data_IF_345176950872
#
_entry.id   IF_345176950872
#
_cell.length_a   1.000
_cell.length_b   1.000
_cell.length_c   1.000
_cell.angle_alpha   90.00
_cell.angle_beta   90.00
_cell.angle_gamma   90.00
#
_symmetry.space_group_name_H-M   'P 1'
#
loop_
_entity.id
_entity.type
_entity.pdbx_description
1 polymer ?
#
# COMPACT_ATOMS: atom_id res chain seq x y z
N UNK A 1 -9.83 -2.45 28.13
CA UNK A 1 -8.56 -1.47 28.10
C UNK A 1 -8.98 0.11 27.68
N UNK A 2 -8.84 1.20 27.83
CA UNK A 2 -8.79 2.51 27.63
C UNK A 2 -7.81 2.15 26.12
N UNK A 3 -8.72 2.97 25.27
CA UNK A 3 -7.91 3.10 23.66
C UNK A 3 -7.22 4.05 23.43
N UNK A 4 -5.65 3.60 23.34
CA UNK A 4 -4.69 4.86 22.82
C UNK A 4 -5.14 5.43 21.83
N UNK A 5 -4.79 6.78 22.17
CA UNK A 5 -5.17 8.10 20.83
C UNK A 5 -4.05 8.28 20.28
N UNK A 6 -3.51 8.93 19.04
CA UNK A 6 -2.75 9.59 18.56
C UNK A 6 -2.56 11.32 19.11
N UNK A 7 -0.60 11.25 19.52
CA UNK A 7 -0.64 12.41 20.29
C UNK A 7 -0.81 13.58 19.56
N UNK A 8 -0.58 13.59 18.23
CA UNK A 8 -0.90 14.54 17.34
C UNK A 8 -1.62 14.08 16.06
N UNK A 9 -2.31 15.55 15.38
CA UNK A 9 -2.73 15.37 14.45
C UNK A 9 -1.65 15.16 13.18
N UNK A 10 -0.59 15.78 12.62
CA UNK A 10 0.44 14.96 12.37
C UNK A 10 0.56 13.09 12.85
N UNK A 11 0.49 13.38 13.64
CA UNK A 11 1.00 11.92 13.29
C UNK A 11 0.12 10.80 13.37
N UNK A 12 -1.29 11.24 12.68
CA UNK A 12 -2.23 10.64 12.88
C UNK A 12 -1.95 10.61 11.06
N UNK A 13 -2.01 11.47 10.46
CA UNK A 13 -1.81 11.95 9.05
C UNK A 13 -0.52 11.03 8.79
N UNK A 14 0.64 11.76 8.71
CA UNK A 14 1.80 10.29 8.67
C UNK A 14 1.71 8.91 8.82
N UNK A 15 0.96 8.58 9.61
CA UNK A 15 1.10 6.85 10.17
C UNK A 15 -0.14 6.57 9.07
N UNK A 16 -1.32 7.07 9.00
CA UNK A 16 -2.26 6.70 7.85
C UNK A 16 -1.27 6.71 6.40
N UNK A 17 -0.99 7.83 5.89
CA UNK A 17 -0.51 8.12 4.66
C UNK A 17 0.42 7.03 4.91
N UNK A 18 1.64 7.12 5.69
CA UNK A 18 2.93 5.68 5.52
C UNK A 18 2.47 4.36 5.53
N UNK A 19 1.00 3.88 6.17
CA UNK A 19 0.07 2.75 5.65
C UNK A 19 -0.17 2.69 4.11
N UNK A 20 -0.44 3.83 3.18
CA UNK A 20 -1.38 4.26 2.42
C UNK A 20 0.31 3.84 1.18
N UNK A 21 1.20 4.55 1.65
CA UNK A 21 2.48 4.98 0.97
C UNK A 21 2.96 3.44 0.92
N UNK A 22 3.37 2.38 -0.20
CA UNK A 22 3.83 1.41 -0.13
C UNK A 22 4.98 0.99 -1.11
N UNK A 23 5.16 -0.23 -1.69
CA UNK A 23 5.93 -0.63 -2.75
C UNK A 23 4.73 -0.13 -4.39
N UNK A 24 3.78 -0.40 -4.18
CA UNK A 24 2.72 -0.22 -5.18
C UNK A 24 2.81 1.24 -5.82
N UNK A 25 3.27 2.24 -4.76
CA UNK A 25 3.26 3.61 -5.61
C UNK A 25 4.79 3.92 -6.39
N UNK A 26 5.72 2.72 -6.40
CA UNK A 26 7.26 3.35 -6.90
C UNK A 26 7.11 2.35 -8.05
N UNK A 27 6.55 0.68 -7.74
CA UNK A 27 6.92 -0.27 -8.92
C UNK A 27 5.62 0.01 -9.91
N UNK A 28 4.56 -0.21 -9.46
CA UNK A 28 3.22 -0.45 -10.15
C UNK A 28 2.46 0.77 -10.64
N UNK A 29 2.34 1.92 -9.77
CA UNK A 29 1.89 3.22 -10.47
C UNK A 29 2.81 3.66 -11.56
N UNK A 30 4.21 3.97 -11.70
CA UNK A 30 5.16 4.61 -12.62
C UNK A 30 4.93 3.27 -13.92
N UNK A 31 5.03 2.03 -13.94
CA UNK A 31 4.46 0.84 -14.89
C UNK A 31 3.48 0.98 -15.75
N UNK A 32 2.43 1.10 -14.83
CA UNK A 32 0.94 1.41 -15.42
C UNK A 32 1.05 2.50 -15.96
N UNK A 33 1.39 3.73 -15.77
CA UNK A 33 1.51 4.95 -16.28
C UNK A 33 2.24 5.08 -17.46
N UNK A 34 3.57 4.17 -17.75
CA UNK A 34 4.32 4.22 -18.94
C UNK A 34 3.27 3.49 -19.98
N UNK A 35 2.29 2.06 -19.37
CA UNK A 35 2.10 1.02 -20.40
C UNK A 35 0.72 2.08 -20.71
N UNK A 36 -0.12 2.63 -19.99
CA UNK A 36 -1.42 3.55 -19.99
C UNK A 36 -1.14 4.84 -21.13
N UNK A 37 -0.60 5.56 -21.57
CA UNK A 37 -0.85 6.85 -22.27
C UNK A 37 -0.41 7.64 -21.09
N UNK A 38 0.39 7.63 -20.23
CA UNK A 38 1.10 8.78 -19.35
C UNK A 38 -0.08 9.54 -18.74
N UNK A 39 0.42 10.53 -19.18
CA UNK A 39 -0.98 11.83 -18.71
C UNK A 39 -2.31 11.20 -18.63
N UNK A 40 -2.88 10.99 -19.74
CA UNK A 40 -4.27 10.19 -19.59
C UNK A 40 -4.36 9.35 -18.55
N UNK A 41 -3.64 8.72 -18.14
CA UNK A 41 -3.41 7.56 -17.16
C UNK A 41 -3.34 8.24 -15.94
N UNK A 42 -2.13 9.03 -14.91
CA UNK A 42 -2.35 10.11 -14.20
C UNK A 42 -3.79 10.63 -14.20
N UNK A 43 -4.15 11.30 -15.25
CA UNK A 43 -5.56 12.21 -15.57
C UNK A 43 -6.70 11.55 -14.68
N UNK A 44 -7.17 9.89 -14.61
CA UNK A 44 -7.96 9.24 -14.66
C UNK A 44 -7.61 8.76 -13.42
N UNK A 45 -6.42 8.06 -12.78
CA UNK A 45 -6.06 8.36 -11.56
C UNK A 45 -6.41 9.01 -10.39
N UNK A 46 -6.29 10.21 -10.51
CA UNK A 46 -6.81 11.13 -10.29
C UNK A 46 -8.59 11.28 -9.42
N UNK A 47 -8.73 11.48 -10.76
CA UNK A 47 -10.40 11.01 -10.66
C UNK A 47 -10.78 9.67 -10.09
N UNK A 48 -10.64 9.15 -10.33
CA UNK A 48 -10.75 7.86 -9.34
C UNK A 48 -10.40 7.60 -7.76
N UNK A 49 -9.14 8.59 -7.79
CA UNK A 49 -8.74 8.58 -6.35
C UNK A 49 -9.88 9.67 -5.34
N UNK A 50 -10.39 10.63 -6.51
CA UNK A 50 -11.38 11.52 -5.54
C UNK A 50 -12.73 10.57 -5.56
N UNK A 51 -13.11 10.14 -6.73
CA UNK A 51 -14.26 9.57 -6.18
C UNK A 51 -14.39 8.35 -6.11
N UNK A 52 -13.71 7.31 -5.74
CA UNK A 52 -13.71 6.24 -4.93
C UNK A 52 -13.07 6.26 -3.68
N UNK A 53 -11.59 6.55 -3.67
CA UNK A 53 -10.87 6.55 -2.98
C UNK A 53 -11.05 6.90 -1.69
N UNK A 54 -11.00 8.62 -1.63
CA UNK A 54 -11.47 9.31 -0.65
C UNK A 54 -12.73 9.12 -0.14
N UNK A 55 -13.84 8.26 -0.70
CA UNK A 55 -15.05 8.05 -0.03
C UNK A 55 -14.83 6.28 1.04
N UNK A 56 -14.56 5.99 -0.19
CA UNK A 56 -14.02 4.35 0.99
C UNK A 56 -12.81 4.49 2.15
N UNK A 57 -12.46 5.33 1.94
CA UNK A 57 -11.49 6.33 2.96
C UNK A 57 -11.59 6.88 4.23
N UNK A 58 -12.91 7.18 3.68
CA UNK A 58 -13.96 8.20 5.16
C UNK A 58 -14.70 6.61 5.62
N UNK A 59 -15.36 5.78 5.00
CA UNK A 59 -15.69 5.12 5.56
C UNK A 59 -15.30 4.44 6.43
N UNK A 60 -13.91 3.45 6.09
CA UNK A 60 -13.05 2.72 7.29
C UNK A 60 -12.62 3.70 8.24
N UNK A 61 -12.27 4.86 7.77
CA UNK A 61 -11.89 6.00 8.84
C UNK A 61 -13.23 6.21 10.13
N UNK A 62 -14.45 6.13 9.47
CA UNK A 62 -15.58 6.46 10.34
C UNK A 62 -16.25 5.48 11.35
N UNK A 63 -16.08 4.22 10.71
CA UNK A 63 -16.63 2.78 11.24
C UNK A 63 -15.65 2.90 12.66
N UNK A 64 -13.98 2.93 12.20
CA UNK A 64 -12.69 3.08 13.30
C UNK A 64 -12.71 4.20 14.24
N UNK A 65 -13.54 5.16 13.89
CA UNK A 65 -13.45 6.46 14.69
C UNK A 65 -14.67 6.21 15.58
N UNK A 66 -16.23 6.09 15.21
CA UNK A 66 -17.26 5.92 15.49
C UNK A 66 -16.91 4.49 17.00
N UNK A 67 -16.74 3.62 16.67
CA UNK A 67 -16.36 2.51 17.72
C UNK A 67 -15.44 2.44 18.51
N UNK A 68 -14.14 3.11 18.29
CA UNK A 68 -13.05 2.98 19.11
C UNK A 68 -12.53 1.42 19.25
N UNK A 69 -12.82 0.84 18.52
CA UNK A 69 -12.45 -0.60 18.28
C UNK A 69 -11.66 -0.98 17.20
N UNK A 70 -10.92 -2.16 17.16
CA UNK A 70 -10.46 -2.71 15.86
C UNK A 70 -12.22 -3.73 14.70
N UNK A 71 -11.78 -3.74 13.38
CA UNK A 71 -12.63 -4.17 12.60
C UNK A 71 -13.83 -5.26 13.50
N UNK A 72 -13.64 -6.68 13.94
CA UNK A 72 -14.49 -7.22 14.25
C UNK A 72 -15.46 -6.76 15.66
N UNK A 73 -14.75 -6.13 16.02
CA UNK A 73 -15.77 -5.59 17.84
C UNK A 73 -16.29 -4.74 16.77
N UNK A 74 -15.69 -3.45 16.28
CA UNK A 74 -15.44 -2.02 15.76
C UNK A 74 -17.38 -2.50 14.97
N UNK A 75 -17.39 -3.43 13.70
CA UNK A 75 -18.59 -3.75 13.32
C UNK A 75 -19.82 -3.98 14.18
N UNK A 76 -19.24 -5.04 15.38
CA UNK A 76 -20.36 -5.77 16.25
C UNK A 76 -20.54 -4.17 16.98
N UNK A 77 -20.17 -3.48 17.39
CA UNK A 77 -20.74 -2.13 18.07
C UNK A 77 -21.20 -1.32 17.31
N UNK A 78 -21.45 -1.13 15.92
CA UNK A 78 -22.09 -0.45 15.28
C UNK A 78 -23.49 -0.96 14.32
N UNK A 79 -23.22 -2.33 14.04
CA UNK A 79 -24.45 -2.83 13.28
C UNK A 79 -25.57 -3.15 14.35
N UNK A 80 -26.66 -3.23 13.76
CA UNK A 80 -27.91 -3.60 14.17
C UNK A 80 -28.13 -4.68 14.63
N UNK A 81 -29.06 -4.85 15.38
CA UNK A 81 -29.20 -6.22 16.28
C UNK A 81 -30.18 -7.31 15.37
N UNK A 82 -28.96 -8.54 16.34
CA UNK A 82 -29.36 -9.83 14.86
C UNK A 82 -28.76 -9.68 13.45
N UNK A 83 -27.93 -8.36 13.62
CA UNK A 83 -27.33 -8.48 12.02
C UNK A 83 -25.92 -9.38 12.19
N UNK A 84 -25.46 -9.49 11.24
CA UNK A 84 -23.84 -10.65 11.07
C UNK A 84 -22.71 -9.35 10.26
N UNK A 85 -22.77 -8.48 10.37
CA UNK A 85 -21.48 -7.54 9.58
C UNK A 85 -20.42 -7.59 10.33
N UNK A 86 -19.99 -8.20 11.55
CA UNK A 86 -18.84 -8.44 12.04
C UNK A 86 -18.23 -9.41 11.76
N UNK A 87 -19.01 -10.43 10.21
CA UNK A 87 -18.01 -11.86 10.03
C UNK A 87 -17.23 -11.18 8.88
N UNK A 88 -17.14 -9.73 8.31
CA UNK A 88 -16.47 -8.78 7.55
C UNK A 88 -15.49 -8.51 8.78
N UNK A 89 -14.91 -7.96 9.78
CA UNK A 89 -14.22 -7.78 10.57
C UNK A 89 -13.35 -9.22 10.45
N UNK A 90 -13.50 -9.90 10.55
CA UNK A 90 -12.71 -10.94 10.42
C UNK A 90 -11.92 -11.82 8.59
N UNK A 91 -12.78 -11.35 7.81
CA UNK A 91 -12.13 -11.52 6.42
C UNK A 91 -11.46 -10.09 6.36
N UNK A 92 -11.22 -8.75 7.21
CA UNK A 92 -10.30 -7.93 7.08
C UNK A 92 -9.24 -8.42 7.77
N UNK A 93 -8.72 -9.29 9.35
CA UNK A 93 -8.03 -9.37 9.86
C UNK A 93 -7.50 -10.52 8.86
N UNK A 94 -7.79 -11.70 8.30
CA UNK A 94 -7.52 -12.63 7.59
C UNK A 94 -6.72 -11.94 5.88
N UNK A 95 -7.53 -10.76 5.93
CA UNK A 95 -6.80 -9.83 4.62
C UNK A 95 -5.79 -9.39 5.01
N UNK A 96 -5.21 -8.83 5.92
CA UNK A 96 -4.36 -7.81 6.43
C UNK A 96 -3.28 -9.50 6.62
N UNK A 97 -3.07 -10.81 7.51
CA UNK A 97 -2.40 -11.23 7.83
C UNK A 97 -1.77 -12.01 6.31
N UNK A 98 -2.86 -12.40 5.34
CA UNK A 98 -2.54 -12.34 3.97
C UNK A 98 -1.62 -11.52 3.00
N UNK A 99 -2.24 -10.11 3.10
CA UNK A 99 -0.81 -9.26 3.15
C UNK A 99 0.27 -9.29 3.44
N UNK A 100 0.53 -9.56 4.71
CA UNK A 100 1.68 -9.30 5.58
C UNK A 100 2.58 -10.68 5.12
N UNK A 101 2.01 -11.76 4.41
CA UNK A 101 2.47 -12.75 4.63
C UNK A 101 3.85 -12.88 3.21
N UNK A 102 3.21 -11.90 1.92
CA UNK A 102 3.66 -11.64 1.02
C UNK A 102 5.34 -10.46 1.30
N UNK A 103 4.22 -9.24 2.08
CA UNK A 103 4.76 -8.21 1.75
C UNK A 103 5.90 -7.69 2.98
N UNK A 104 6.29 -8.49 3.91
CA UNK A 104 7.40 -9.16 4.52
C UNK A 104 8.72 -9.32 3.84
N UNK A 105 8.23 -10.41 2.85
CA UNK A 105 9.06 -11.10 1.96
C UNK A 105 9.95 -9.67 1.22
N UNK A 106 9.00 -9.27 0.48
CA UNK A 106 9.23 -8.33 -0.39
C UNK A 106 10.04 -6.68 0.28
N UNK A 107 9.33 -6.45 1.49
CA UNK A 107 10.08 -5.51 2.59
C UNK A 107 11.78 -6.23 2.59
N UNK A 108 11.82 -7.36 3.30
CA UNK A 108 13.25 -7.53 3.29
C UNK A 108 13.92 -7.60 2.10
N UNK A 109 13.20 -7.54 0.77
CA UNK A 109 14.17 -7.39 -0.67
C UNK A 109 14.76 -6.25 -0.45
N UNK A 110 14.29 -4.96 -0.05
CA UNK A 110 14.29 -3.62 0.35
C UNK A 110 15.61 -3.41 0.93
N UNK A 111 14.98 -4.18 1.96
CA UNK A 111 16.33 -4.18 2.98
C UNK A 111 17.81 -4.54 2.40
N UNK A 112 17.47 -5.70 2.49
CA UNK A 112 18.67 -6.84 1.63
C UNK A 112 19.76 -5.84 0.61
N UNK A 113 19.08 -5.17 -0.36
CA UNK A 113 19.24 -4.26 -1.83
C UNK A 113 19.95 -2.92 -1.00
N UNK A 114 19.41 -2.30 -0.05
CA UNK A 114 20.00 -1.46 0.23
C UNK A 114 21.48 -1.75 0.92
N UNK A 115 21.29 -2.87 1.96
CA UNK A 115 22.68 -3.29 2.49
C UNK A 115 23.76 -3.98 1.26
N UNK A 116 23.02 -4.13 0.51
CA UNK A 116 24.32 -4.49 -0.67
C UNK A 116 24.83 -3.36 -1.59
N UNK A 117 23.80 -2.32 -1.48
CA UNK A 117 24.56 -0.88 -2.07
C UNK A 117 25.40 -0.28 -1.29
N UNK A 118 24.82 -0.17 -0.16
CA UNK A 118 25.71 0.78 0.97
C UNK A 118 27.16 0.18 1.22
N UNK A 119 27.36 -1.53 1.24
CA UNK A 119 28.07 -2.71 1.38
C UNK A 119 29.42 -2.42 0.20
N UNK A 120 29.05 -1.73 -0.89
CA UNK A 120 29.27 -2.03 -2.19
C UNK A 120 29.83 -3.18 -3.25
N UNK A 121 28.40 -4.19 -2.91
CA UNK A 121 28.91 -5.47 -3.39
C UNK A 121 28.22 -5.46 -5.09
N UNK A 122 27.29 -4.38 -5.42
CA UNK A 122 27.62 -3.72 -6.77
C UNK A 122 28.96 -3.39 -7.68
N UNK A 123 29.89 -2.82 -6.35
CA UNK A 123 30.86 -2.70 -7.44
C UNK A 123 31.56 -3.44 -7.99
N UNK A 124 31.47 -4.77 -7.99
CA UNK A 124 32.09 -5.93 -8.51
C UNK A 124 31.15 -6.10 -9.46
N UNK A 125 29.73 -6.13 -9.79
CA UNK A 125 28.65 -6.38 -10.86
C UNK A 125 28.87 -5.52 -11.74
N UNK A 126 28.71 -5.77 -13.02
CA UNK A 126 28.55 -5.41 -14.33
C UNK A 126 27.01 -4.97 -14.47
N UNK A 127 26.86 -3.94 -15.66
CA UNK A 127 25.31 -3.90 -15.57
C UNK A 127 24.39 -5.44 -16.64
N UNK A 128 25.68 -6.01 -17.65
CA UNK A 128 25.31 -7.23 -18.17
C UNK A 128 24.82 -8.13 -16.95
N UNK A 129 25.58 -8.36 -15.64
CA UNK A 129 25.31 -9.47 -14.71
C UNK A 129 24.38 -8.70 -13.83
N UNK A 130 23.53 -8.08 -13.43
CA UNK A 130 23.22 -6.85 -12.64
C UNK A 130 21.61 -8.04 -12.32
N UNK A 131 21.28 -8.62 -13.18
CA UNK A 131 20.28 -9.40 -13.02
C UNK A 131 19.98 -11.06 -12.38
N UNK A 132 21.34 -11.28 -12.15
CA UNK A 132 21.73 -12.07 -11.76
C UNK A 132 22.20 -12.24 -9.98
N UNK A 133 22.58 -10.99 -9.77
CA UNK A 133 22.07 -10.16 -7.97
C UNK A 133 20.43 -10.90 -7.48
N UNK A 134 20.05 -10.14 -7.93
CA UNK A 134 18.06 -10.64 -7.81
C UNK A 134 17.58 -11.81 -8.06
N UNK A 135 17.67 -12.72 -8.93
CA UNK A 135 18.13 -14.49 -8.98
C UNK A 135 19.27 -15.04 -8.41
N UNK A 136 19.95 -14.99 -7.89
CA UNK A 136 21.06 -15.67 -6.32
C UNK A 136 20.47 -14.96 -5.32
N UNK A 137 19.73 -13.71 -4.99
CA UNK A 137 18.81 -13.61 -3.90
C UNK A 137 17.80 -14.91 -3.68
N UNK A 138 17.00 -14.50 -4.88
CA UNK A 138 15.80 -14.93 -5.01
C UNK A 138 16.08 -16.83 -4.57
N UNK A 139 17.13 -17.48 -5.30
CA UNK A 139 17.57 -18.80 -5.16
C UNK A 139 17.73 -19.09 -3.47
N UNK A 140 18.34 -17.98 -2.76
CA UNK A 140 19.12 -17.99 -1.64
C UNK A 140 18.38 -18.43 -0.27
N UNK A 141 17.26 -19.54 0.11
CA UNK A 141 16.10 -19.18 1.25
C UNK A 141 16.79 -18.73 2.81
N UNK A 142 18.01 -18.83 2.69
CA UNK A 142 18.51 -18.07 4.52
C UNK A 142 19.03 -16.53 4.07
N UNK A 143 19.19 -16.36 3.08
CA UNK A 143 19.38 -14.58 2.35
C UNK A 143 17.81 -14.10 2.39
N UNK A 144 16.60 -14.76 2.21
CA UNK A 144 15.49 -14.33 2.27
C UNK A 144 15.06 -14.24 3.30
N UNK A 145 15.33 -15.99 3.94
CA UNK A 145 14.95 -15.64 4.96
C UNK A 145 15.27 -14.88 6.39
N UNK A 146 16.00 -14.53 6.35
CA UNK A 146 17.03 -13.69 7.45
C UNK A 146 16.58 -12.42 7.11
N UNK A 147 16.31 -11.34 5.62
CA UNK A 147 16.08 -10.35 5.85
C UNK A 147 14.47 -10.14 6.23
N UNK A 148 13.91 -11.26 6.05
CA UNK A 148 12.51 -11.46 5.92
C UNK A 148 11.97 -11.05 7.50
N UNK A 149 13.26 -11.98 8.15
CA UNK A 149 12.91 -12.02 9.40
C UNK A 149 13.55 -10.72 10.47
N UNK A 150 14.46 -9.83 10.10
CA UNK A 150 14.78 -8.64 10.48
C UNK A 150 13.19 -7.73 10.12
N UNK A 151 12.77 -7.65 9.00
CA UNK A 151 11.73 -7.07 8.73
C UNK A 151 10.40 -7.34 9.88
N UNK A 152 10.38 -8.31 10.12
CA UNK A 152 9.48 -8.93 10.81
C UNK A 152 9.64 -8.56 12.37
N UNK A 153 10.59 -8.92 12.94
CA UNK A 153 11.59 -8.41 13.94
C UNK A 153 11.37 -6.71 14.64
N UNK A 154 11.86 -6.36 13.49
CA UNK A 154 11.93 -4.30 13.39
C UNK A 154 10.12 -4.04 13.65
N UNK A 155 9.54 -5.20 12.89
CA UNK A 155 8.13 -4.62 12.90
C UNK A 155 7.07 -4.49 14.30
N UNK A 156 7.53 -5.74 14.87
CA UNK A 156 6.66 -5.92 16.14
C UNK A 156 7.67 -5.28 17.23
N UNK A 157 8.98 -5.12 16.84
CA UNK A 157 10.17 -3.83 17.82
C UNK A 157 9.10 -2.78 18.00
N UNK A 158 8.62 -2.27 16.75
CA UNK A 158 8.27 -0.84 16.69
C UNK A 158 6.83 -0.58 17.35
N UNK A 159 5.79 -1.93 17.18
CA UNK A 159 4.61 -2.29 17.47
C UNK A 159 4.51 -2.22 19.63
N UNK A 160 5.25 -2.78 19.70
CA UNK A 160 5.45 -3.37 21.35
C UNK A 160 5.93 -2.21 21.98
N UNK A 161 5.91 -0.56 21.68
CA UNK A 161 6.08 0.12 21.77
C UNK A 161 4.98 1.28 22.16
N UNK A 162 3.81 0.48 22.15
CA UNK A 162 2.40 1.47 21.87
C UNK A 162 2.14 1.96 20.54
N UNK A 163 1.03 2.43 20.56
CA UNK A 163 0.93 3.44 19.32
C UNK A 163 1.13 4.61 19.50
N UNK A 164 1.70 5.46 20.31
CA UNK A 164 2.38 6.38 20.72
C UNK A 164 3.70 6.69 20.85
N UNK A 165 4.88 5.96 21.65
CA UNK A 165 5.88 5.79 21.47
C UNK A 165 6.64 5.13 20.74
N UNK A 166 5.80 4.12 19.72
CA UNK A 166 6.74 3.11 19.19
C UNK A 166 5.74 3.68 17.23
N UNK A 167 4.76 3.03 17.18
CA UNK A 167 3.92 3.32 15.92
C UNK A 167 4.13 4.90 15.42
N UNK A 168 3.31 5.86 16.29
CA UNK A 168 3.57 7.32 15.97
C UNK A 168 5.19 7.80 15.52
N UNK A 169 5.69 7.52 16.58
CA UNK A 169 6.88 8.55 17.02
C UNK A 169 7.99 7.71 15.85
N UNK A 170 8.50 6.89 15.76
CA UNK A 170 9.12 5.94 14.65
C UNK A 170 8.49 5.92 13.32
N UNK A 171 7.38 5.70 12.94
CA UNK A 171 6.52 6.22 11.64
C UNK A 171 6.97 7.84 11.23
N UNK A 172 6.71 8.58 11.57
CA UNK A 172 6.40 10.23 11.71
C UNK A 172 8.46 10.59 11.37
N UNK A 173 9.41 9.76 11.69
CA UNK A 173 10.28 10.26 11.40
C UNK A 173 10.65 9.68 10.30
N UNK A 174 10.45 8.57 10.30
CA UNK A 174 10.67 7.59 8.81
C UNK A 174 9.85 7.91 7.57
N UNK A 175 8.76 8.49 7.79
CA UNK A 175 8.01 9.64 6.78
C UNK A 175 8.26 10.51 6.45
N UNK A 176 9.25 11.57 7.54
CA UNK A 176 9.59 12.47 7.10
C UNK A 176 10.98 12.71 6.47
N UNK A 177 12.02 11.49 6.59
CA UNK A 177 13.35 11.11 5.87
C UNK A 177 12.55 10.86 4.48
N UNK A 178 11.56 10.31 4.21
CA UNK A 178 11.19 9.01 3.22
C UNK A 178 10.73 10.30 2.19
N UNK A 179 9.80 11.56 2.78
CA UNK A 179 9.26 12.80 1.86
C UNK A 179 10.45 13.58 1.71
N UNK A 180 11.26 13.77 2.47
CA UNK A 180 12.70 14.33 2.18
C UNK A 180 13.96 13.26 0.92
N UNK A 181 13.88 12.39 0.76
CA UNK A 181 14.66 11.09 -0.10
C UNK A 181 14.03 11.85 -1.22
N UNK A 182 12.75 11.42 -0.67
CA UNK A 182 11.91 11.04 -2.50
C UNK A 182 12.40 12.26 -3.05
N UNK A 183 12.15 13.68 -2.37
CA UNK A 183 12.39 15.24 -2.93
C UNK A 183 14.05 14.99 -3.68
N UNK A 184 15.10 14.77 -2.89
CA UNK A 184 16.15 14.29 -3.48
C UNK A 184 16.65 14.02 -4.59
N UNK A 185 15.96 12.55 -4.43
CA UNK A 185 16.31 11.35 -5.57
C UNK A 185 15.47 12.24 -7.12
N UNK A 186 14.06 12.63 -6.73
CA UNK A 186 13.69 13.42 -8.05
C UNK A 186 14.63 14.72 -8.68
N UNK A 187 14.89 15.75 -7.37
CA UNK A 187 15.48 16.63 -8.29
C UNK A 187 17.03 16.09 -8.52
N UNK A 188 17.84 15.50 -8.50
CA UNK A 188 18.65 14.77 -9.26
C UNK A 188 18.29 13.42 -10.48
N UNK A 189 16.81 13.08 -10.49
CA UNK A 189 16.72 12.51 -11.89
C UNK A 189 16.23 13.58 -12.95
N UNK A 190 15.50 14.59 -12.01
CA UNK A 190 15.75 16.11 -13.26
C UNK A 190 17.10 16.28 -13.73
N UNK A 191 17.95 16.34 -13.33
CA UNK A 191 19.58 16.61 -13.56
C UNK A 191 19.51 15.69 -15.10
N UNK A 192 19.40 14.78 -14.95
CA UNK A 192 20.16 14.24 -15.97
C UNK A 192 19.76 14.28 -17.13
N UNK A 193 20.64 14.44 -18.26
CA UNK A 193 20.40 13.99 -19.99
C UNK A 193 18.91 13.75 -20.46
N UNK A 194 18.53 12.32 -19.99
CA UNK A 194 17.10 12.13 -20.63
C UNK A 194 16.18 12.38 -19.92
N UNK A 195 16.07 13.87 -19.12
CA UNK A 195 15.17 14.15 -17.95
C UNK A 195 13.90 14.67 -19.21
N UNK A 196 13.99 15.45 -20.08
CA UNK A 196 12.91 16.06 -20.71
C UNK A 196 12.20 14.95 -21.52
N UNK A 197 13.05 13.68 -21.80
CA UNK A 197 11.71 12.90 -22.96
C UNK A 197 11.47 11.94 -21.77
N UNK A 198 12.07 11.47 -20.59
CA UNK A 198 11.02 11.05 -19.46
C UNK A 198 10.50 11.68 -18.68
N UNK A 199 10.08 12.70 -18.36
CA UNK A 199 9.06 13.66 -18.44
C UNK A 199 7.97 13.60 -19.38
N UNK A 200 8.30 14.16 -20.45
CA UNK A 200 7.42 14.16 -21.62
C UNK A 200 6.12 13.16 -21.47
N UNK A 201 7.14 11.83 -21.97
CA UNK A 201 6.74 10.70 -21.92
C UNK A 201 5.70 10.32 -20.71
N UNK A 202 6.46 10.43 -19.51
CA UNK A 202 5.65 10.34 -18.23
C UNK A 202 4.16 11.01 -18.15
N UNK A 203 4.35 12.43 -18.51
CA UNK A 203 3.25 13.23 -18.06
C UNK A 203 2.25 13.59 -19.21
N UNK A 204 2.85 13.95 -20.62
CA UNK A 204 2.42 14.19 -21.89
C UNK A 204 1.37 13.02 -22.57
N UNK A 205 0.29 13.51 -22.42
CA UNK A 205 -1.15 12.56 -22.45
C UNK A 205 -0.57 12.20 -24.34
N UNK A 206 -0.65 10.63 -24.15
CA UNK A 206 -0.23 9.72 -25.51
C UNK A 206 -1.78 8.99 -26.08
N UNK A 207 -2.08 9.80 -27.01
CA UNK A 207 -3.71 9.18 -28.08
C UNK A 207 -3.17 7.94 -28.32
N UNK A 208 -2.18 7.69 -29.14
CA UNK A 208 -1.72 6.07 -29.70
C UNK A 208 -1.54 4.78 -29.05
N UNK A 209 -1.27 5.92 -28.15
CA UNK A 209 -1.55 4.23 -26.89
C UNK A 209 -2.58 4.00 -26.47
N UNK A 210 -3.39 5.15 -25.94
CA UNK A 210 -4.47 5.05 -25.91
C UNK A 210 -5.52 4.09 -26.62
N UNK A 211 -5.29 4.55 -28.22
CA UNK A 211 -5.69 3.58 -29.16
C UNK A 211 -5.35 2.13 -29.72
N UNK A 212 -4.18 2.06 -29.08
CA UNK A 212 -2.95 0.61 -29.38
C UNK A 212 -3.91 -0.38 -28.29
N UNK A 213 -3.88 0.57 -27.01
CA UNK A 213 -4.34 -0.47 -25.25
C UNK A 213 -6.25 -0.67 -24.81
N UNK A 214 -6.15 0.42 -25.85
CA UNK A 214 -7.69 0.66 -25.56
C UNK A 214 -7.94 1.22 -24.55
N UNK A 215 -9.42 2.60 -24.60
CA UNK A 215 -9.56 3.36 -23.95
C UNK A 215 -10.02 2.61 -22.46
N UNK A 216 -10.86 1.41 -22.76
CA UNK A 216 -11.79 0.67 -21.25
C UNK A 216 -10.28 0.39 -20.32
N UNK A 217 -9.51 0.01 -21.33
CA UNK A 217 -8.26 -0.70 -20.07
C UNK A 217 -7.04 -0.05 -19.92
N UNK A 218 -7.51 1.46 -19.82
CA UNK A 218 -6.71 2.91 -19.40
C UNK A 218 -7.53 3.50 -18.29
N UNK A 219 -8.59 3.35 -18.61
CA UNK A 219 -9.79 3.39 -17.28
C UNK A 219 -9.73 2.52 -16.09
N UNK A 220 -10.03 1.61 -16.73
CA UNK A 220 -9.91 0.14 -15.53
C UNK A 220 -8.48 -0.41 -15.23
N UNK A 221 -7.02 -0.02 -15.70
CA UNK A 221 -6.08 0.27 -14.62
C UNK A 221 -5.95 1.52 -14.24
N UNK A 222 -6.90 2.82 -14.41
CA UNK A 222 -6.36 3.54 -13.47
C UNK A 222 -7.07 3.52 -12.42
N UNK A 223 -8.99 2.90 -13.03
CA UNK A 223 -8.94 2.86 -11.56
C UNK A 223 -9.01 1.66 -10.69
N UNK A 224 -8.39 0.89 -10.76
CA UNK A 224 -7.68 -0.09 -9.87
C UNK A 224 -6.22 0.22 -9.39
N UNK A 225 -5.69 1.18 -10.18
CA UNK A 225 -4.45 1.31 -9.11
C UNK A 225 -4.81 2.64 -8.24
N UNK A 226 -5.99 3.50 -8.36
CA UNK A 226 -6.14 4.08 -7.31
C UNK A 226 -6.97 3.59 -6.37
N UNK A 227 -7.47 2.49 -6.26
CA UNK A 227 -7.79 1.93 -5.32
C UNK A 227 -6.70 0.94 -4.78
N UNK A 228 -5.96 -0.14 -5.51
CA UNK A 228 -4.82 -0.66 -4.48
C UNK A 228 -4.20 0.29 -3.67
N UNK A 229 -3.67 1.42 -4.69
CA UNK A 229 -2.53 2.69 -3.44
C UNK A 229 -3.03 2.56 -2.17
N UNK A 230 -4.06 2.58 -1.51
CA UNK A 230 -4.70 3.09 -0.50
C UNK A 230 -4.51 2.01 0.66
N UNK A 231 -5.07 0.87 0.19
CA UNK A 231 -4.88 -0.32 0.73
C UNK A 231 -6.17 -0.81 1.49
N UNK A 232 -7.37 -0.14 0.47
CA UNK A 232 -8.50 -0.07 1.13
C UNK A 232 -9.83 -1.21 1.09
N UNK A 233 -10.30 -1.67 2.18
CA UNK A 233 -11.36 -2.98 2.34
C UNK A 233 -10.68 -3.68 3.14
N UNK A 234 -9.75 -3.66 4.06
CA UNK A 234 -9.10 -4.72 4.91
C UNK A 234 -8.92 -4.00 6.08
N UNK A 235 -9.79 -3.20 6.87
CA UNK A 235 -9.54 -2.11 7.93
C UNK A 235 -8.19 -1.68 8.18
N UNK A 236 -7.11 -1.30 6.98
CA UNK A 236 -6.29 -0.69 7.30
C UNK A 236 -6.18 0.59 7.81
N UNK A 237 -7.45 1.47 7.40
CA UNK A 237 -7.52 2.84 7.76
C UNK A 237 -8.29 3.26 9.34
N UNK A 238 -9.48 2.04 8.73
CA UNK A 238 -10.56 1.58 9.76
C UNK A 238 -9.83 1.53 11.72
N UNK A 239 -8.65 0.81 11.67
CA UNK A 239 -7.37 0.77 12.92
C UNK A 239 -6.92 2.38 13.23
N UNK A 240 -6.52 2.99 12.38
CA UNK A 240 -6.18 4.15 12.72
C UNK A 240 -7.29 5.21 13.13
N UNK A 241 -8.16 5.31 12.37
CA UNK A 241 -9.81 6.07 13.04
C UNK A 241 -9.92 5.69 14.23
N UNK A 242 -10.05 4.85 14.87
CA UNK A 242 -9.87 3.61 16.14
C UNK A 242 -9.36 4.60 17.22
N UNK A 243 -7.80 5.61 16.80
CA UNK A 243 -7.10 6.09 17.86
C UNK A 243 -7.17 7.27 17.53
N UNK A 244 -7.68 8.18 16.39
CA UNK A 244 -8.09 9.26 15.90
C UNK A 244 -9.31 10.45 16.63
N UNK A 245 -8.75 11.50 17.22
CA UNK A 245 -9.65 12.32 17.98
C UNK A 245 -10.87 12.71 17.43
N UNK A 246 -11.80 13.38 17.43
CA UNK A 246 -13.13 13.91 17.09
C UNK A 246 -12.88 15.70 16.69
N UNK A 247 -11.75 16.08 16.82
CA UNK A 247 -11.60 17.72 16.23
C UNK A 247 -11.25 18.01 14.90
N UNK A 248 -11.51 16.91 13.89
CA UNK A 248 -11.50 17.00 12.35
C UNK A 248 -12.35 16.25 11.89
N UNK A 249 -13.19 16.99 10.87
CA UNK A 249 -13.78 16.12 9.78
C UNK A 249 -12.94 14.98 8.85
N UNK A 250 -13.71 13.92 9.03
CA UNK A 250 -13.04 12.53 8.22
C UNK A 250 -12.39 13.02 6.55
N UNK A 251 -13.39 13.64 5.71
CA UNK A 251 -13.10 13.71 4.42
C UNK A 251 -11.96 14.73 4.41
N UNK A 252 -12.00 15.70 5.55
CA UNK A 252 -10.65 16.51 5.43
C UNK A 252 -9.66 15.85 5.61
N UNK A 253 -9.19 14.69 6.38
CA UNK A 253 -7.92 14.22 6.81
C UNK A 253 -8.12 13.01 5.60
N UNK A 254 -8.81 12.16 4.86
CA UNK A 254 -8.71 11.20 3.75
C UNK A 254 -8.29 12.61 2.75
N UNK A 255 -8.40 13.51 2.26
CA UNK A 255 -8.20 14.17 1.36
C UNK A 255 -6.08 14.48 1.70
N UNK A 256 -6.04 15.06 3.11
CA UNK A 256 -4.51 14.90 2.98
C UNK A 256 -3.72 13.61 2.87
N UNK A 257 -4.44 12.68 3.84
CA UNK A 257 -3.88 11.29 2.93
C UNK A 257 -3.75 10.95 1.84
N UNK A 258 -4.35 11.24 1.12
CA UNK A 258 -4.43 10.57 -0.23
C UNK A 258 -3.64 11.61 -1.31
N UNK A 259 -3.41 12.86 -0.80
CA UNK A 259 -2.68 13.93 -1.37
C UNK A 259 -1.04 13.37 -0.96
N UNK A 260 -0.84 13.33 0.26
CA UNK A 260 0.76 12.47 0.19
C UNK A 260 1.23 11.37 -0.17
N UNK A 261 -0.16 10.34 -0.29
CA UNK A 261 0.01 9.29 -1.32
C UNK A 261 0.53 9.46 -2.85
N UNK A 262 -0.31 10.12 -3.72
CA UNK A 262 -0.39 10.82 -4.30
C UNK A 262 0.73 11.49 -5.11
N UNK A 263 1.33 12.21 -3.88
CA UNK A 263 2.95 13.19 -4.39
C UNK A 263 3.88 11.94 -4.26
N UNK A 264 4.11 11.01 -3.21
CA UNK A 264 4.82 10.08 -3.43
C UNK A 264 4.88 9.99 -4.99
N UNK A 265 3.27 9.11 -5.26
CA UNK A 265 3.37 8.30 -6.36
C UNK A 265 3.96 8.92 -7.90
N UNK A 266 3.19 10.14 -8.21
CA UNK A 266 4.09 11.09 -8.57
C UNK A 266 5.67 11.28 -8.65
N UNK A 267 6.27 11.50 -8.13
CA UNK A 267 7.58 12.10 -7.51
C UNK A 267 8.04 10.80 -8.12
N UNK A 268 7.72 9.49 -7.70
CA UNK A 268 8.49 8.43 -7.83
C UNK A 268 8.34 8.01 -9.74
N UNK A 269 7.05 8.61 -10.46
CA UNK A 269 7.54 8.65 -11.71
C UNK A 269 8.53 9.45 -12.25
N UNK A 270 8.90 10.55 -11.61
CA UNK A 270 9.83 11.75 -11.82
C UNK A 270 11.33 11.47 -11.15
N UNK A 271 11.30 9.90 -10.56
CA UNK A 271 12.77 9.15 -10.63
C UNK A 271 13.34 8.15 -11.38
N UNK A 272 11.87 7.55 -12.06
CA UNK A 272 11.89 6.13 -12.99
C UNK A 272 12.48 6.87 -13.86
N UNK A 273 11.55 7.61 -14.83
CA UNK A 273 11.08 7.75 -16.04
C UNK A 273 12.60 8.65 -16.42
N UNK A 274 12.98 10.03 -16.02
CA UNK A 274 13.77 10.49 -16.25
C UNK A 274 15.40 9.50 -16.16
N UNK A 275 15.18 8.89 -15.04
CA UNK A 275 16.18 7.64 -15.15
C UNK A 275 16.65 7.12 -16.63
N UNK A 276 15.44 5.93 -16.34
CA UNK A 276 15.47 5.24 -17.67
C UNK A 276 15.46 5.37 -19.40
N UNK A 277 14.82 6.77 -19.10
CA UNK A 277 15.28 7.75 -20.41
C UNK A 277 16.98 7.78 -20.72
N UNK A 278 17.59 8.28 -19.82
CA UNK A 278 18.57 9.19 -19.82
C UNK A 278 19.82 7.41 -19.52
N UNK A 279 19.29 6.41 -19.25
CA UNK A 279 20.27 5.18 -19.83
C UNK A 279 19.99 4.21 -20.40
N UNK A 280 19.14 4.83 -21.56
CA UNK A 280 18.05 3.94 -22.54
C UNK A 280 17.99 2.07 -21.99
N UNK A 281 17.21 2.32 -21.35
CA UNK A 281 16.98 0.65 -20.20
C UNK A 281 15.63 0.99 -20.61
N UNK A 282 14.91 -0.30 -20.67
CA UNK A 282 13.39 -0.31 -20.92
C UNK A 282 12.64 -0.29 -19.24
N UNK A 283 11.57 -0.38 -19.65
CA UNK A 283 10.73 -0.20 -17.98
C UNK A 283 10.50 -2.07 -18.23
N UNK A 284 10.76 -2.64 -16.98
CA UNK A 284 10.06 -3.97 -16.61
C UNK A 284 8.79 -3.81 -15.74
N UNK A 285 8.22 -4.44 -15.98
CA UNK A 285 7.46 -4.52 -14.83
C UNK A 285 7.23 -5.59 -12.89
N UNK A 286 6.41 -4.88 -12.51
CA UNK A 286 6.41 -5.25 -11.05
C UNK A 286 7.74 -4.93 -10.90
N UNK A 287 8.47 -6.24 -9.90
CA UNK A 287 9.16 -6.88 -8.72
C UNK A 287 10.77 -6.24 -9.44
N UNK A 288 11.06 -6.78 -11.12
CA UNK A 288 11.89 -6.45 -11.75
C UNK A 288 12.27 -4.88 -12.10
N UNK A 289 11.07 -4.23 -11.90
CA UNK A 289 11.51 -2.44 -12.65
C UNK A 289 12.47 -2.28 -11.07
N UNK A 290 12.56 -2.98 -10.21
CA UNK A 290 13.08 -2.21 -8.92
C UNK A 290 14.32 -3.06 -8.05
N UNK A 291 14.27 -4.06 -8.99
CA UNK A 291 15.64 -5.39 -8.55
C UNK A 291 16.33 -5.44 -9.64
N UNK A 292 15.99 -5.13 -10.79
CA UNK A 292 16.95 -4.97 -12.12
C UNK A 292 17.01 -4.52 -12.65
N UNK A 293 15.85 -3.40 -13.23
CA UNK A 293 15.92 -1.87 -14.30
C UNK A 293 16.82 -0.98 -13.14
N UNK A 294 16.46 -0.63 -12.15
CA UNK A 294 16.79 0.55 -11.56
C UNK A 294 18.46 -0.03 -10.98
N UNK A 295 18.83 -1.04 -10.62
CA UNK A 295 20.20 -1.43 -10.59
C UNK A 295 21.04 -1.31 -11.58
N UNK A 296 20.43 -1.54 -12.78
CA UNK A 296 21.44 -0.84 -13.94
C UNK A 296 21.61 0.15 -14.40
N UNK A 297 20.80 1.30 -13.91
CA UNK A 297 20.94 2.67 -13.80
C UNK A 297 21.79 2.94 -13.23
N UNK A 298 21.97 2.47 -11.46
CA UNK A 298 22.79 3.22 -10.53
C UNK A 298 23.91 2.73 -10.87
N UNK A 299 24.16 1.10 -11.55
CA UNK A 299 26.09 0.84 -11.95
C UNK A 299 26.30 1.67 -13.09
N UNK A 300 25.74 2.59 -14.14
CA UNK A 300 26.04 3.34 -15.09
C UNK A 300 25.91 4.32 -14.41
N UNK A 301 25.49 5.15 -13.54
CA UNK A 301 25.20 6.42 -12.67
C UNK A 301 26.82 6.87 -11.78
N UNK A 302 27.34 8.08 -12.36
CA UNK A 302 27.92 8.73 -11.34
C UNK A 302 28.27 9.03 -10.19
N UNK A 303 28.45 8.18 -9.17
CA UNK A 303 28.17 8.29 -8.36
C UNK A 303 26.65 7.09 -7.30
N UNK A 304 26.43 6.48 -8.52
CA UNK A 304 25.38 5.26 -8.33
C UNK A 304 25.27 4.59 -7.27
N UNK A 305 26.57 3.98 -6.57
CA UNK A 305 26.28 3.58 -4.87
C UNK A 305 25.71 4.14 -4.27
N UNK A 306 25.80 5.66 -3.84
CA UNK A 306 25.18 6.40 -3.07
C UNK A 306 23.41 6.44 -3.58
N UNK A 307 23.25 6.84 -4.63
CA UNK A 307 22.13 7.10 -5.66
C UNK A 307 20.87 5.97 -5.21
N UNK A 308 22.16 4.46 -5.31
CA UNK A 308 21.04 3.40 -5.18
C UNK A 308 21.04 3.28 -3.77
N UNK A 309 21.84 3.26 -2.98
CA UNK A 309 21.66 3.68 -1.36
C UNK A 309 20.42 4.31 -0.77
N UNK A 310 20.54 5.54 -1.48
CA UNK A 310 19.68 6.28 -1.05
C UNK A 310 18.06 5.94 -1.40
N UNK A 311 18.05 5.13 -2.71
CA UNK A 311 16.53 4.84 -3.38
C UNK A 311 16.39 3.33 -2.30
N UNK A 312 17.21 2.75 -1.93
CA UNK A 312 16.66 1.74 -1.58
C UNK A 312 16.35 1.78 0.20
N UNK A 313 17.06 2.91 0.49
CA UNK A 313 16.43 3.14 1.88
C UNK A 313 15.21 3.99 1.95
N UNK A 314 15.08 4.96 1.01
CA UNK A 314 13.77 5.49 0.63
C UNK A 314 12.64 3.83 0.31
N UNK A 315 12.98 3.13 -0.23
CA UNK A 315 11.85 2.05 -0.48
C UNK A 315 11.60 1.27 0.60
N UNK A 316 13.03 1.02 1.64
CA UNK A 316 12.67 0.34 2.72
C UNK A 316 11.46 0.98 3.89
N UNK A 317 12.11 2.52 3.87
CA UNK A 317 11.22 2.98 4.96
C UNK A 317 9.85 3.02 4.39
N UNK A 318 9.29 3.28 2.95
CA UNK A 318 7.79 2.73 2.18
C UNK A 318 7.57 2.22 2.62
N UNK A 319 7.86 0.77 2.11
CA UNK A 319 7.59 -0.95 3.09
C UNK A 319 7.62 -1.19 4.02
N UNK A 320 8.32 -0.96 4.81
CA UNK A 320 8.30 -0.60 6.00
C UNK A 320 7.12 0.41 6.91
N UNK A 321 6.83 1.06 7.17
CA UNK A 321 6.27 1.89 7.13
C UNK A 321 4.40 1.44 7.05
N UNK A 322 4.34 0.73 6.09
CA UNK A 322 3.19 -0.14 5.74
C UNK A 322 3.17 -1.36 6.67
N UNK A 323 4.66 -2.17 6.85
CA UNK A 323 4.56 -2.99 7.38
C UNK A 323 4.28 -2.99 9.32
N UNK A 324 4.94 -1.72 9.80
CA UNK A 324 4.36 -2.08 11.22
C UNK A 324 2.85 -1.25 11.27
N UNK A 325 2.53 -0.45 10.14
CA UNK A 325 0.74 -0.05 10.17
C UNK A 325 -0.06 -1.52 10.39
N UNK A 326 0.30 -2.09 9.82
CA UNK A 326 -0.57 -3.33 9.14
C UNK A 326 -0.46 -4.22 10.60
N UNK A 327 0.83 -4.24 10.84
CA UNK A 327 1.10 -5.09 12.25
C UNK A 327 0.30 -4.90 13.42
N UNK A 328 0.52 -3.39 13.59
CA UNK A 328 -0.36 -2.73 14.27
C UNK A 328 -2.22 -3.13 14.33
N UNK A 329 -2.60 -2.86 13.31
CA UNK A 329 -4.17 -3.85 13.32
C UNK A 329 -4.22 -5.00 13.64
N UNK A 330 -3.07 -5.91 13.45
CA UNK A 330 -3.64 -7.40 13.76
C UNK A 330 -3.26 -7.22 15.31
N UNK A 331 -2.18 -7.16 15.69
CA UNK A 331 -2.14 -6.86 17.18
C UNK A 331 -3.13 -6.42 17.80
N UNK A 332 -3.96 -5.17 17.84
CA UNK A 332 -4.95 -4.37 18.21
C UNK A 332 -6.01 -5.13 18.25
N UNK A 333 -6.27 -6.02 17.07
CA UNK A 333 -7.38 -7.09 16.59
C UNK A 333 -7.39 -7.98 17.93
N UNK A 334 -5.96 -8.14 18.27
CA UNK A 334 -6.11 -9.74 18.77
C UNK A 334 -6.13 -8.89 20.61
N UNK A 335 -5.65 -8.30 20.51
CA UNK A 335 -5.82 -7.29 21.97
C UNK A 335 -7.21 -7.13 22.17
N UNK A 336 -8.39 -6.73 21.24
CA UNK A 336 -9.48 -6.47 21.48
C UNK A 336 -10.08 -7.79 21.70
N UNK A 337 -10.55 -8.91 20.64
CA UNK A 337 -10.61 -9.97 20.43
C UNK A 337 -10.89 -10.57 21.45
N UNK A 338 -9.16 -10.65 22.15
CA UNK A 338 -9.27 -11.97 22.99
C UNK A 338 -8.86 -11.21 24.18
N UNK A 339 -8.91 -9.94 24.81
CA UNK A 339 -8.37 -9.27 25.55
C UNK A 339 -7.01 -9.82 26.15
N UNK A 340 -6.09 -9.86 25.17
CA UNK A 340 -4.70 -10.47 25.50
C UNK A 340 -3.93 -8.96 25.53
N UNK A 341 -2.85 -9.51 26.63
CA UNK A 341 -1.67 -8.10 26.88
C UNK A 341 -1.27 -7.68 25.55
N UNK A 342 -0.62 -6.48 25.25
CA UNK A 342 -0.03 -6.03 23.87
C UNK A 342 1.31 -6.63 23.71
N UNK A 343 1.99 -7.58 25.15
CA UNK A 343 3.40 -7.80 24.69
C UNK A 343 2.56 -9.51 24.04
N UNK A 344 1.91 -10.16 25.01
CA UNK A 344 1.01 -11.17 24.01
C UNK A 344 0.78 -11.15 23.07
N UNK A 345 -0.16 -10.64 22.70
CA UNK A 345 -0.25 -10.01 21.24
C UNK A 345 0.60 -10.09 20.71
N UNK A 346 1.94 -8.78 20.47
CA UNK A 346 3.28 -8.83 19.87
C UNK A 346 3.44 -10.04 19.30
N UNK A 347 3.62 -11.01 20.83
CA UNK A 347 4.57 -12.54 20.27
C UNK A 347 3.90 -13.32 19.85
N UNK A 348 2.27 -13.36 19.74
CA UNK A 348 1.95 -14.57 19.19
C UNK A 348 1.38 -14.19 18.15
N UNK A 349 1.12 -12.68 18.01
CA UNK A 349 0.75 -12.23 16.25
C UNK A 349 2.34 -12.15 15.42
N UNK A 350 3.20 -12.48 16.32
CA UNK A 350 4.68 -12.16 15.27
C UNK A 350 5.15 -13.02 15.26
N UNK A 351 4.96 -14.75 15.73
CA UNK A 351 5.70 -15.92 15.51
C UNK A 351 4.57 -16.42 14.57
N UNK A 352 3.27 -16.22 14.20
CA UNK A 352 1.84 -16.20 13.20
C UNK A 352 2.70 -16.10 12.12
N UNK A 353 3.04 -14.44 11.93
CA UNK A 353 3.29 -13.28 10.89
C UNK A 353 4.87 -14.42 10.36
N UNK A 354 6.04 -14.42 11.02
CA UNK A 354 6.84 -15.23 10.59
C UNK A 354 7.11 -16.27 9.89
N UNK A 355 6.23 -17.31 10.82
CA UNK A 355 5.72 -18.33 9.83
C UNK A 355 4.85 -18.81 8.84
N UNK A 356 3.75 -17.79 9.07
CA UNK A 356 2.82 -17.52 7.52
C UNK A 356 3.64 -17.06 6.09
N UNK A 357 4.55 -16.14 6.99
CA UNK A 357 5.90 -15.33 5.46
C UNK A 357 6.81 -16.58 4.69
N UNK A 358 7.01 -17.97 5.76
CA UNK A 358 8.19 -18.94 5.21
C UNK A 358 7.44 -19.05 3.74
N UNK A 359 6.27 -19.99 3.20
CA UNK A 359 5.57 -20.62 2.29
C UNK A 359 6.03 -19.44 0.84
N UNK A 360 6.03 -17.85 1.13
CA UNK A 360 6.38 -16.74 0.44
C UNK A 360 7.90 -17.13 -0.16
N UNK A 361 8.54 -17.37 0.68
CA UNK A 361 10.69 -17.28 1.09
C UNK A 361 10.64 -18.37 0.19
N UNK A 362 10.10 -19.55 0.42
CA UNK A 362 10.63 -20.81 -0.12
C UNK A 362 9.90 -20.83 -1.25
N UNK A 363 8.66 -20.02 -1.76
CA UNK A 363 8.53 -20.51 -3.16
C UNK A 363 9.09 -20.01 -4.45
N UNK A 364 10.31 -19.30 -3.98
CA UNK A 364 11.31 -18.84 -5.41
C UNK A 364 12.35 -19.60 -5.15
N UNK A 365 12.88 -20.79 -4.38
CA UNK A 365 13.48 -21.39 -4.46
C UNK A 365 13.06 -23.02 -4.05
N UNK A 366 13.03 -23.59 -2.83
CA UNK A 366 12.92 -25.46 -2.44
C UNK A 366 11.47 -25.31 -2.98
N UNK A 367 10.28 -24.22 -3.09
CA UNK A 367 9.23 -24.86 -3.89
C UNK A 367 8.97 -23.94 -4.89
N UNK A 368 9.62 -24.03 -5.49
CA UNK A 368 9.60 -23.18 -7.00
C UNK A 368 8.93 -23.80 -7.92
N UNK A 369 8.53 -25.13 -7.84
CA UNK A 369 7.93 -25.97 -8.44
C UNK A 369 6.64 -26.05 -8.41
N UNK A 370 5.86 -25.03 -7.05
CA UNK A 370 4.32 -25.23 -6.43
C UNK A 370 3.81 -24.15 -7.04
N UNK A 371 3.06 -24.18 -7.88
CA UNK A 371 2.10 -23.18 -8.48
C UNK A 371 0.52 -23.44 -7.30
N UNK A 372 0.57 -22.06 -6.93
CA UNK A 372 -1.38 -22.71 -6.28
C UNK A 372 -2.16 -22.63 -7.37
N UNK A 373 -1.72 -21.80 -8.20
CA UNK A 373 -2.65 -20.91 -9.82
C UNK A 373 -1.73 -21.46 -11.03
N UNK A 374 -2.38 -21.72 -12.21
CA UNK A 374 -2.21 -21.89 -13.00
C UNK A 374 -0.97 -20.53 -13.72
N UNK A 375 0.39 -20.55 -13.74
CA UNK A 375 0.99 -19.43 -13.78
C UNK A 375 1.26 -18.60 -12.97
N UNK A 376 0.97 -18.74 -11.94
CA UNK A 376 1.26 -17.64 -10.38
C UNK A 376 2.03 -18.61 -9.33
N UNK A 377 3.33 -18.08 -9.07
CA UNK A 377 4.27 -18.24 -8.37
C UNK A 377 3.21 -17.77 -6.62
N UNK A 378 3.56 -18.08 -5.37
CA UNK A 378 3.12 -18.36 -3.68
C UNK A 378 2.87 -16.65 -4.08
N UNK A 379 3.56 -15.79 -3.58
CA UNK A 379 3.52 -14.45 -3.80
C UNK A 379 3.02 -13.80 -5.12
N UNK A 380 2.52 -14.39 -6.15
CA UNK A 380 1.54 -13.73 -7.05
C UNK A 380 0.11 -14.23 -6.59
N UNK A 381 0.00 -15.29 -6.28
CA UNK A 381 -1.04 -16.15 -5.73
C UNK A 381 -1.86 -15.32 -4.04
N UNK A 382 -1.00 -15.34 -3.41
CA UNK A 382 -1.43 -14.42 -2.22
C UNK A 382 -1.69 -13.00 -2.24
N UNK A 383 -0.94 -11.84 -3.83
CA UNK A 383 -0.79 -10.45 -3.88
C UNK A 383 -2.31 -10.45 -4.70
N UNK A 384 -3.03 -11.41 -5.54
CA UNK A 384 -3.90 -11.51 -6.22
C UNK A 384 -5.16 -12.36 -5.40
N UNK A 385 -5.23 -12.85 -4.04
CA UNK A 385 -6.13 -12.75 -3.37
C UNK A 385 -6.45 -11.69 -2.77
N UNK A 386 -5.25 -11.14 -2.46
CA UNK A 386 -5.63 -9.08 -1.58
C UNK A 386 -6.29 -8.62 -2.48
N UNK A 387 -5.50 -8.33 -3.23
CA UNK A 387 -5.47 -7.27 -4.45
C UNK A 387 -6.78 -7.29 -5.60
N UNK A 388 -7.30 -8.57 -5.87
CA UNK A 388 -8.03 -8.61 -6.71
C UNK A 388 -9.47 -9.02 -6.15
N UNK A 389 -10.02 -9.82 -4.99
CA UNK A 389 -10.64 -10.01 -4.26
C UNK A 389 -10.98 -8.95 -3.20
N UNK A 390 -9.69 -8.94 -1.93
CA UNK A 390 -10.24 -8.96 -0.82
C UNK A 390 -10.17 -7.71 -0.45
N UNK A 391 -9.05 -6.43 -1.37
CA UNK A 391 -9.67 -5.19 -0.91
C UNK A 391 -10.75 -4.40 -1.89
N UNK A 392 -11.94 -5.18 -2.90
CA UNK A 392 -12.66 -4.37 -3.52
C UNK A 392 -13.77 -5.07 -2.85
N UNK A 393 -13.82 -6.49 -2.49
CA UNK A 393 -14.97 -7.15 -2.04
C UNK A 393 -14.88 -6.21 -0.44
N UNK A 394 -14.02 -6.06 0.34
CA UNK A 394 -13.89 -5.26 1.35
C UNK A 394 -14.38 -3.80 1.77
N UNK A 395 -14.35 -3.40 0.55
CA UNK A 395 -14.61 -1.74 0.18
C UNK A 395 -16.29 -1.94 0.01
N UNK A 396 -16.54 -2.88 -1.16
CA UNK A 396 -18.15 -3.10 -1.29
C UNK A 396 -18.69 -2.91 -0.25
N UNK A 397 -18.40 -4.16 0.88
CA UNK A 397 -19.01 -4.57 2.25
C UNK A 397 -18.37 -2.92 3.33
N UNK A 398 -18.29 -2.20 3.34
CA UNK A 398 -17.50 -0.64 3.80
C UNK A 398 -18.97 0.03 3.39
N UNK A 399 -19.00 0.36 2.46
CA UNK A 399 -20.16 0.88 1.52
C UNK A 399 -21.29 0.61 2.00
N UNK A 400 -21.57 -0.90 1.69
CA UNK A 400 -22.63 -1.51 1.93
C UNK A 400 -23.52 -1.07 3.55
N UNK A 401 -22.41 -0.66 4.33
CA UNK A 401 -22.86 -0.68 6.03
C UNK A 401 -23.12 0.45 6.46
N UNK A 402 -22.05 1.59 5.63
CA UNK A 402 -22.04 2.58 5.87
C UNK A 402 -23.41 3.32 5.45
N UNK A 403 -24.04 2.47 4.12
CA UNK A 403 -25.16 3.25 3.57
C UNK A 403 -26.26 2.89 3.79
N UNK A 404 -26.46 1.20 3.51
CA UNK A 404 -27.72 0.53 3.81
C UNK A 404 -28.66 0.53 4.92
N UNK A 405 -29.54 0.38 5.15
CA UNK A 405 -30.83 0.87 6.16
C UNK A 405 -30.43 -0.69 7.29
N UNK A 406 -29.89 -1.88 6.60
CA UNK A 406 -29.79 -2.98 7.15
C UNK A 406 -28.00 -3.20 7.99
N UNK A 407 -27.16 -2.26 7.49
CA UNK A 407 -25.99 -1.95 8.56
C UNK A 407 -26.11 -0.71 9.27
N UNK A 408 -25.33 0.52 9.32
CA UNK A 408 -24.52 0.92 10.51
C UNK A 408 -25.41 2.29 9.93
N UNK A 409 -25.88 2.55 8.68
CA UNK A 409 -26.73 3.56 7.61
C UNK A 409 -26.14 5.14 7.60
N UNK A 410 -26.60 5.73 6.15
CA UNK A 410 -26.49 6.53 5.56
C UNK A 410 -25.85 7.76 6.66
N UNK A 411 -27.36 8.06 7.40
CA UNK A 411 -26.96 9.27 8.96
C UNK A 411 -26.21 9.46 9.79
N UNK A 412 -25.96 8.22 10.12
CA UNK A 412 -25.14 7.93 11.11
C UNK A 412 -23.43 8.78 10.83
N UNK A 413 -23.08 7.71 9.67
CA UNK A 413 -22.40 8.17 8.97
C UNK A 413 -21.61 9.44 8.82
N UNK A 414 -22.59 9.73 7.80
CA UNK A 414 -22.50 11.36 7.85
C UNK A 414 -22.49 12.57 8.69
N UNK A 415 -23.21 11.77 10.28
CA UNK A 415 -23.22 12.79 10.74
C UNK A 415 -21.73 12.19 11.68
N UNK A 416 -20.97 11.38 11.44
CA UNK A 416 -19.36 10.81 12.30
C UNK A 416 -18.26 11.70 11.07
N UNK A 417 -18.78 11.54 10.15
CA UNK A 417 -17.62 12.51 9.32
C UNK A 417 -17.73 13.65 9.26
N UNK A 418 -18.40 14.21 9.66
CA UNK A 418 -18.73 16.16 9.67
C UNK A 418 -18.57 16.04 11.14
N UNK A 419 -18.20 15.22 11.82
CA UNK A 419 -17.60 15.90 13.31
C UNK A 419 -16.62 16.64 13.20
N UNK A 420 -16.25 17.52 14.06
CA UNK A 420 -15.16 18.79 13.76
C UNK A 420 -15.02 19.80 12.97
N UNK A 421 -13.19 20.14 13.10
CA UNK A 421 -13.68 21.36 11.85
C UNK A 421 -13.10 20.89 10.31
N UNK A 422 -13.33 21.21 9.22
CA UNK A 422 -12.48 20.79 8.28
C UNK A 422 -13.78 20.56 7.24
N UNK A 423 -13.62 19.80 6.16
CA UNK A 423 -14.29 19.91 4.47
C UNK A 423 -15.47 18.62 5.25
N UNK A 424 -16.76 19.36 4.96
CA UNK A 424 -18.21 18.67 5.69
C UNK A 424 -18.42 17.78 3.89
N UNK A 425 -18.78 16.54 4.07
CA UNK A 425 -19.93 15.77 3.63
C UNK A 425 -20.58 16.46 3.60
N UNK A 426 -21.24 16.54 1.46
CA UNK A 426 -23.01 16.91 1.39
C UNK A 426 -23.64 15.54 1.72
N UNK A 427 -24.75 16.13 2.40
CA UNK A 427 -25.74 14.84 2.36
C UNK A 427 -26.41 14.59 1.10
N UNK A 428 -26.27 15.45 -0.13
CA UNK A 428 -26.76 14.96 -1.49
C UNK A 428 -25.75 14.00 -2.22
N UNK A 429 -24.28 13.40 -1.36
CA UNK A 429 -23.56 12.10 -1.77
C UNK A 429 -24.23 10.64 -1.56
N UNK A 430 -25.30 10.89 -0.54
CA UNK A 430 -26.09 9.29 -0.69
C UNK A 430 -26.72 9.13 -2.04
N UNK A 431 -27.39 9.54 -2.83
CA UNK A 431 -27.40 8.90 -4.13
C UNK A 431 -26.15 8.63 -4.39
N UNK A 432 -24.96 8.95 -4.69
CA UNK A 432 -23.86 8.73 -5.99
C UNK A 432 -23.70 7.57 -4.33
N UNK A 433 -23.21 7.23 -3.46
CA UNK A 433 -23.00 6.32 -2.43
C UNK A 433 -23.74 4.91 -2.13
N UNK A 434 -24.80 4.95 -2.87
CA UNK A 434 -25.86 4.12 -2.94
C UNK A 434 -25.87 3.43 -4.26
N UNK A 435 -25.96 4.15 -5.15
CA UNK A 435 -25.78 3.70 -6.74
C UNK A 435 -24.81 3.43 -7.61
N UNK A 436 -23.74 4.58 -7.55
CA UNK A 436 -22.62 5.07 -8.36
C UNK A 436 -21.60 4.26 -7.65
N UNK A 437 -21.04 4.25 -7.11
CA UNK A 437 -20.11 4.03 -6.20
C UNK A 437 -20.12 2.48 -5.79
N UNK A 438 -21.03 1.55 -5.28
CA UNK A 438 -20.98 0.72 -5.49
C UNK A 438 -20.67 -0.68 -6.91
N UNK A 439 -21.18 0.13 -8.16
CA UNK A 439 -21.43 -0.26 -9.30
C UNK A 439 -19.94 -0.44 -10.05
N UNK A 440 -19.15 1.69 -9.41
CA UNK A 440 -17.78 1.25 -9.79
C UNK A 440 -16.93 0.36 -9.43
N UNK A 441 -17.02 -0.39 -8.38
CA UNK A 441 -16.68 -1.32 -7.39
C UNK A 441 -16.40 -2.40 -7.80
N UNK A 442 -17.91 -2.88 -8.03
CA UNK A 442 -18.17 -4.30 -8.72
C UNK A 442 -17.68 -4.10 -10.58
N UNK A 443 -17.53 -3.24 -10.99
CA UNK A 443 -16.23 -2.90 -11.94
C UNK A 443 -15.02 -3.26 -11.99
N UNK A 444 -14.42 -2.97 -10.70
CA UNK A 444 -12.99 -3.25 -10.14
C UNK A 444 -13.02 -4.93 -10.04
N UNK A 445 -14.31 -5.20 -9.26
CA UNK A 445 -14.08 -6.75 -8.55
C UNK A 445 -14.05 -7.55 -10.29
N UNK A 446 -14.78 -7.10 -11.09
CA UNK A 446 -15.47 -8.12 -11.99
C UNK A 446 -13.73 -7.93 -13.17
N UNK A 447 -13.23 -6.78 -13.25
CA UNK A 447 -11.53 -7.00 -13.99
C UNK A 447 -11.07 -7.05 -13.67
N UNK A 448 -10.96 -7.45 -12.04
CA UNK A 448 -9.83 -8.78 -11.52
C UNK A 448 -9.97 -9.38 -11.78
N UNK A 449 -11.06 -10.35 -11.82
CA UNK A 449 -11.18 -11.36 -11.88
C UNK A 449 -11.31 -12.19 -13.49
N UNK A 450 -11.28 -11.14 -14.86
CA UNK A 450 -11.21 -11.81 -15.90
C UNK A 450 -10.20 -12.16 -16.19
N UNK A 451 -9.27 -12.41 -15.65
CA UNK A 451 -7.85 -13.17 -16.03
C UNK A 451 -7.95 -14.58 -15.63
N UNK A 452 -9.01 -14.97 -14.50
CA UNK A 452 -9.32 -16.71 -13.87
C UNK A 452 -9.47 -17.01 -15.44
N UNK A 453 -10.69 -16.61 -16.05
CA UNK A 453 -11.41 -16.92 -16.90
C UNK A 453 -10.93 -17.03 -18.63
N UNK A 454 -9.64 -16.88 -18.74
CA UNK A 454 -9.05 -16.85 -19.58
C UNK A 454 -7.56 -17.43 -20.03
#
# INVERSE_FOLDING_TARGET
MKRENFNSRIGFILVSAGCAIGIGNVWKFPYLAGQNGGGYFVLFYLLFLIIMGIPVMTMELAVGRASRKSAVLGYKALEPAGSKWHWHGWACVIGCLLLMMYYTTVSGWMLAYFFKFVSGAFTTVTVETSDSVFANMLGNPVEMGIFMAITVAGGLLVCSGGVQKGLEKVTKIMMVCLLALIVVLAVHSLTLSGAAKGIDFYLRPNMDTIRSVGIFNVITNAMNQAFFTLSLGIAAMEIFGSYMHDDHTLTGEAVRICALDTFVAIMAGLIIFPACFSYNVELDHGPALIFMTLPKIFLDMPGGRVWGSLFFLFMTFASFSTVTAVFENLIASACDNWGWSRKKSVGIVGAVLFLASIPCVLGYNVWSGFHPMPGKDILDFEDFLVSSLLLPIGSLVYLLFCVSKCGWGFDKYLAECNKGTGIKMSPKFKVYFRYILPILIIIILVVGLVPLFR
#
